data_IF_208088357323
#
_entry.id   IF_208088357323
#
_cell.length_a   1.000
_cell.length_b   1.000
_cell.length_c   1.000
_cell.angle_alpha   90.00
_cell.angle_beta   90.00
_cell.angle_gamma   90.00
#
_symmetry.space_group_name_H-M   'P 1'
#
loop_
_entity.id
_entity.type
_entity.pdbx_description
1 polymer ?
#
# COMPACT_ATOMS: atom_id res chain seq x y z
N UNK A 1 -25.61 33.82 53.76
CA UNK A 1 -25.04 32.53 53.61
C UNK A 1 -25.27 32.67 52.28
N UNK A 2 -24.54 32.59 50.97
CA UNK A 2 -24.73 32.62 49.61
C UNK A 2 -23.97 31.72 49.08
N UNK A 3 -24.41 29.99 48.92
CA UNK A 3 -23.61 29.21 47.98
C UNK A 3 -23.48 29.22 46.78
N UNK A 4 -22.00 29.45 46.25
CA UNK A 4 -22.10 29.67 44.85
C UNK A 4 -21.47 28.57 44.63
N UNK A 5 -22.12 27.71 43.84
CA UNK A 5 -22.38 26.95 42.76
C UNK A 5 -21.61 26.41 41.56
N UNK A 6 -20.28 26.64 41.88
CA UNK A 6 -19.02 26.11 40.55
C UNK A 6 -19.24 24.88 39.67
N UNK A 7 -20.69 25.18 38.99
CA UNK A 7 -20.34 24.24 37.68
C UNK A 7 -18.95 24.42 36.92
N UNK A 8 -18.16 23.04 37.11
CA UNK A 8 -16.98 23.22 35.74
C UNK A 8 -17.71 22.56 34.92
N UNK A 9 -17.67 23.22 33.62
CA UNK A 9 -17.74 23.07 32.46
C UNK A 9 -16.27 22.30 31.78
N UNK A 10 -16.34 21.03 32.03
CA UNK A 10 -15.07 20.26 31.33
C UNK A 10 -15.81 20.34 29.86
N UNK A 11 -15.27 20.95 29.27
CA UNK A 11 -15.16 21.10 27.63
C UNK A 11 -14.43 19.76 27.38
N UNK A 12 -14.59 18.25 27.36
CA UNK A 12 -14.03 17.40 26.17
C UNK A 12 -13.81 17.97 25.00
N UNK A 13 -12.33 18.16 24.61
CA UNK A 13 -12.13 18.35 23.19
C UNK A 13 -12.23 17.06 22.54
N UNK A 14 -12.55 15.99 22.23
CA UNK A 14 -12.65 15.35 21.18
C UNK A 14 -11.86 15.69 20.30
N UNK A 15 -10.61 15.47 20.23
CA UNK A 15 -9.67 15.25 18.87
C UNK A 15 -9.99 13.86 17.87
N UNK A 16 -10.75 14.21 17.02
CA UNK A 16 -11.00 13.36 16.48
C UNK A 16 -9.77 13.53 15.31
N UNK A 17 -8.59 12.93 15.40
CA UNK A 17 -7.46 12.73 14.53
C UNK A 17 -8.00 12.18 13.19
N UNK A 18 -8.57 13.10 12.41
CA UNK A 18 -9.25 12.52 10.63
C UNK A 18 -7.54 11.93 10.43
N UNK A 19 -6.75 11.07 10.77
CA UNK A 19 -5.87 10.50 9.62
C UNK A 19 -6.35 10.34 8.49
N UNK A 20 -6.61 11.38 7.76
CA UNK A 20 -6.42 10.98 6.02
C UNK A 20 -4.98 10.08 5.62
N UNK A 21 -5.26 8.83 5.67
CA UNK A 21 -4.39 7.81 5.60
C UNK A 21 -4.46 8.42 3.97
N UNK A 22 -2.54 8.50 3.60
CA UNK A 22 -2.31 9.11 2.28
C UNK A 22 -2.65 7.64 1.57
N UNK A 23 -3.12 8.10 0.48
CA UNK A 23 -3.72 6.99 -0.42
C UNK A 23 -2.36 6.22 -1.20
N UNK A 24 -1.18 7.29 -1.28
CA UNK A 24 -0.29 6.91 -2.01
C UNK A 24 0.96 6.52 -0.77
N UNK A 25 0.71 6.24 0.13
CA UNK A 25 2.10 6.15 1.44
C UNK A 25 2.23 4.92 0.87
N UNK A 26 4.01 4.20 1.24
CA UNK A 26 4.16 3.42 1.73
C UNK A 26 4.92 3.60 2.84
N UNK A 27 4.56 2.04 3.71
CA UNK A 27 5.47 2.01 5.37
C UNK A 27 5.89 0.26 4.98
N UNK A 28 6.43 0.03 6.56
CA UNK A 28 6.38 -1.32 6.40
C UNK A 28 5.55 -2.39 6.50
N UNK A 29 4.22 -1.91 6.42
CA UNK A 29 3.30 -2.84 6.76
C UNK A 29 1.70 -2.31 5.97
N UNK A 30 2.11 -1.19 5.08
CA UNK A 30 1.10 -0.79 4.35
C UNK A 30 1.33 -0.36 3.04
N UNK A 31 0.72 -0.25 1.95
CA UNK A 31 0.76 0.22 0.39
C UNK A 31 -0.39 1.17 0.43
N UNK A 32 -0.32 2.33 0.21
CA UNK A 32 -1.81 3.26 0.16
C UNK A 32 -3.17 2.61 1.31
N UNK A 33 -4.09 1.97 1.00
CA UNK A 33 -4.99 1.85 1.61
C UNK A 33 -4.60 0.46 1.87
N UNK A 34 -3.67 -0.94 1.44
CA UNK A 34 -3.35 -1.97 1.42
C UNK A 34 -2.86 -2.09 2.71
N UNK A 35 -3.01 -3.24 3.43
CA UNK A 35 -2.14 -4.15 4.97
C UNK A 35 -2.18 -5.22 4.37
N UNK A 36 -1.03 -5.75 5.22
CA UNK A 36 -0.98 -7.49 5.49
C UNK A 36 -2.18 -8.50 4.94
N UNK A 37 -2.69 -7.94 5.68
CA UNK A 37 -3.91 -8.97 6.16
C UNK A 37 -5.50 -8.55 5.18
N UNK A 38 -4.96 -7.49 4.34
CA UNK A 38 -5.92 -7.06 3.45
C UNK A 38 -6.93 -7.89 2.18
N UNK A 39 -7.89 -8.25 2.32
CA UNK A 39 -8.54 -9.59 2.05
C UNK A 39 -8.47 -9.04 0.25
N UNK A 40 -8.63 -10.52 -0.51
CA UNK A 40 -8.95 -9.94 -2.19
C UNK A 40 -10.44 -8.99 -2.26
N UNK A 41 -11.48 -9.64 -1.66
CA UNK A 41 -12.83 -9.10 -1.76
C UNK A 41 -12.97 -8.18 -0.67
N UNK A 42 -12.13 -7.32 -0.49
CA UNK A 42 -12.37 -5.67 -0.05
C UNK A 42 -11.76 -5.15 -0.67
N UNK A 43 -10.96 -5.50 -2.11
CA UNK A 43 -10.17 -4.41 -2.64
C UNK A 43 -11.63 -3.58 -3.10
N UNK A 44 -12.24 -4.27 -4.29
CA UNK A 44 -13.47 -3.18 -4.92
C UNK A 44 -13.90 -2.01 -3.77
N UNK A 45 -13.71 -2.36 -2.09
CA UNK A 45 -14.82 -1.04 -1.18
C UNK A 45 -13.14 -0.08 -1.04
N UNK A 46 -12.02 -0.64 -0.89
CA UNK A 46 -10.81 0.05 -1.21
C UNK A 46 -10.26 0.87 -1.67
N UNK A 47 -10.75 0.40 -2.68
CA UNK A 47 -10.34 1.17 -3.99
C UNK A 47 -12.10 1.40 -4.89
N UNK A 48 -13.25 1.44 -4.33
CA UNK A 48 -14.27 2.06 -4.89
C UNK A 48 -13.94 3.47 -5.57
N UNK A 49 -13.12 4.24 -6.20
CA UNK A 49 -12.55 5.23 -7.15
C UNK A 49 -12.18 4.85 -8.37
N UNK A 50 -11.76 3.90 -7.70
CA UNK A 50 -10.77 2.70 -9.42
C UNK A 50 -11.06 1.62 -9.62
N UNK A 51 -10.50 1.27 -10.91
CA UNK A 51 -10.57 -0.06 -11.08
C UNK A 51 -10.02 -1.05 -10.73
N UNK A 52 -10.73 -2.22 -10.52
CA UNK A 52 -10.17 -3.41 -10.02
C UNK A 52 -10.82 -4.48 -10.43
N UNK A 53 -9.49 -4.61 -11.62
CA UNK A 53 -9.34 -5.80 -12.79
C UNK A 53 -8.83 -6.79 -12.01
N UNK A 54 -9.54 -8.28 -12.41
CA UNK A 54 -9.08 -9.31 -12.03
C UNK A 54 -8.67 -10.48 -13.14
N UNK A 55 -7.19 -10.56 -13.82
CA UNK A 55 -6.75 -11.37 -14.96
C UNK A 55 -7.39 -12.33 -14.93
N UNK A 56 -7.90 -13.09 -13.66
CA UNK A 56 -8.24 -14.91 -13.90
C UNK A 56 -9.58 -14.59 -14.78
N UNK A 57 -10.27 -13.67 -14.89
CA UNK A 57 -10.98 -14.07 -15.95
C UNK A 57 -10.58 -13.64 -17.30
N UNK A 58 -10.92 -15.47 -17.87
CA UNK A 58 -10.30 -15.70 -19.51
C UNK A 58 -9.41 -16.13 -19.65
N UNK A 59 -8.30 -15.53 -20.85
CA UNK A 59 -7.50 -16.57 -21.06
C UNK A 59 -5.83 -16.72 -20.31
N UNK A 60 -6.21 -15.45 -19.27
CA UNK A 60 -5.02 -15.63 -18.33
C UNK A 60 -5.43 -16.90 -17.45
N UNK A 61 -6.33 -17.81 -17.66
CA UNK A 61 -6.36 -19.13 -16.48
C UNK A 61 -4.87 -20.33 -17.06
N UNK A 62 -4.82 -20.09 -18.01
CA UNK A 62 -3.78 -21.04 -18.72
C UNK A 62 -2.74 -20.69 -18.37
N UNK A 63 -2.31 -19.25 -18.07
CA UNK A 63 -0.53 -18.65 -18.12
C UNK A 63 -0.53 -18.66 -16.55
N UNK A 64 -1.51 -18.99 -15.57
CA UNK A 64 -1.17 -18.91 -14.33
C UNK A 64 -1.13 -17.43 -13.92
N UNK A 65 -1.35 -16.45 -14.29
CA UNK A 65 -1.45 -15.33 -13.76
C UNK A 65 -2.30 -14.52 -12.80
N UNK A 66 -2.44 -15.30 -11.86
CA UNK A 66 -3.19 -15.07 -11.03
C UNK A 66 -3.11 -13.09 -10.14
N UNK A 67 -3.10 -12.28 -11.54
CA UNK A 67 -2.63 -10.95 -10.77
C UNK A 67 -3.89 -10.20 -10.90
N UNK A 68 -4.19 -9.40 -9.94
CA UNK A 68 -5.56 -8.38 -9.81
C UNK A 68 -4.65 -6.68 -10.39
N UNK A 69 -5.07 -5.85 -11.27
CA UNK A 69 -4.28 -4.93 -11.44
C UNK A 69 -5.55 -3.49 -11.01
N UNK A 70 -4.83 -3.00 -10.35
CA UNK A 70 -5.33 -1.56 -9.71
C UNK A 70 -5.16 -0.20 -10.90
N UNK A 71 -6.45 -0.01 -10.96
CA UNK A 71 -6.09 1.32 -12.34
C UNK A 71 -6.89 2.43 -11.92
N UNK A 72 -6.33 4.05 -12.12
CA UNK A 72 -6.83 5.18 -11.26
C UNK A 72 -8.20 5.01 -12.78
N UNK A 73 -9.12 6.00 -12.30
CA UNK A 73 -9.84 6.64 -13.34
C UNK A 73 -9.40 7.71 -14.50
N UNK A 74 -9.05 6.63 -15.94
CA UNK A 74 -8.22 7.75 -17.18
C UNK A 74 -7.35 6.45 -17.33
N UNK A 75 -7.25 5.29 -16.73
CA UNK A 75 -6.14 4.13 -17.76
C UNK A 75 -5.21 4.26 -16.68
N UNK A 76 -4.97 5.28 -15.54
CA UNK A 76 -3.45 4.89 -15.49
C UNK A 76 -3.58 3.61 -14.54
N UNK A 77 -2.46 3.01 -14.68
CA UNK A 77 -2.19 1.68 -13.56
C UNK A 77 -1.74 2.35 -12.27
N UNK A 78 -1.91 1.72 -11.26
CA UNK A 78 -1.26 2.00 -10.30
C UNK A 78 -1.06 1.07 -9.48
N UNK A 79 -1.44 -0.50 -9.35
CA UNK A 79 -0.58 -1.52 -8.33
C UNK A 79 -0.95 -2.50 -9.72
N UNK A 80 -0.15 -3.52 -9.38
CA UNK A 80 -0.18 -5.20 -9.65
C UNK A 80 -0.58 -5.80 -8.40
N UNK A 81 -1.66 -6.89 -8.27
CA UNK A 81 -1.29 -7.27 -6.67
C UNK A 81 -1.50 -8.82 -7.02
N UNK A 82 -0.45 -9.56 -6.10
CA UNK A 82 -0.75 -10.74 -6.25
C UNK A 82 -0.82 -11.55 -4.85
N UNK A 83 -2.18 -12.12 -5.65
CA UNK A 83 -2.98 -13.12 -4.43
C UNK A 83 -1.84 -14.08 -3.44
N UNK A 84 -2.23 -14.56 -2.45
CA UNK A 84 -1.45 -15.81 -2.02
C UNK A 84 -2.57 -16.93 -2.66
N UNK A 85 -1.40 -18.34 -2.87
CA UNK A 85 -1.92 -19.47 -3.98
C UNK A 85 -2.72 -20.07 -3.09
N UNK A 86 -3.27 -19.89 -1.68
CA UNK A 86 -3.86 -20.96 -1.35
C UNK A 86 -4.42 -19.95 0.37
N UNK A 87 -5.66 -20.70 0.64
CA UNK A 87 -6.52 -19.58 1.86
C UNK A 87 -7.65 -19.30 1.49
N UNK A 88 -8.37 -19.07 2.37
CA UNK A 88 -9.79 -18.45 1.84
C UNK A 88 -10.33 -17.93 3.51
N UNK A 89 -10.84 -16.71 3.46
CA UNK A 89 -9.95 -15.46 2.18
C UNK A 89 -8.70 -15.33 1.28
N UNK A 90 -8.34 -15.45 0.46
CA UNK A 90 -7.19 -15.20 0.04
C UNK A 90 -6.79 -13.68 0.45
N UNK A 91 -5.35 -13.03 1.12
CA UNK A 91 -4.81 -12.28 1.34
C UNK A 91 -3.91 -11.95 -0.16
N UNK A 92 -3.36 -10.72 0.41
CA UNK A 92 -2.41 -9.70 -0.87
C UNK A 92 -1.33 -10.47 -0.23
N UNK A 93 -0.22 -11.22 -0.94
CA UNK A 93 0.91 -11.37 -1.04
C UNK A 93 1.90 -10.88 -1.59
N UNK A 94 2.27 -10.06 -2.44
CA UNK A 94 3.02 -9.21 -3.06
C UNK A 94 2.28 -8.20 -3.62
N UNK A 95 2.59 -6.79 -3.55
CA UNK A 95 1.95 -5.20 -4.41
C UNK A 95 3.05 -5.26 -5.11
N UNK A 96 3.14 -4.97 -6.33
CA UNK A 96 4.09 -4.35 -7.63
C UNK A 96 3.18 -2.97 -7.63
N UNK A 97 4.14 -1.65 -7.48
CA UNK A 97 4.12 -0.35 -7.59
C UNK A 97 4.07 0.22 -9.29
N UNK A 98 3.38 1.16 -9.73
CA UNK A 98 3.37 1.64 -11.06
C UNK A 98 3.32 2.77 -11.21
N UNK A 99 2.93 3.41 -9.92
CA UNK A 99 2.88 4.93 -10.15
C UNK A 99 3.39 5.45 -9.42
N UNK A 100 4.64 6.60 -9.67
CA UNK A 100 5.53 7.33 -8.70
C UNK A 100 4.89 8.16 -7.54
N UNK A 101 3.96 8.36 -7.66
CA UNK A 101 2.83 9.49 -6.57
C UNK A 101 3.14 8.26 -5.08
N UNK A 102 3.72 7.00 -5.35
CA UNK A 102 3.17 6.01 -4.22
C UNK A 102 4.83 5.96 -4.51
N UNK A 103 5.06 6.83 -2.39
CA UNK A 103 6.36 7.41 -1.91
C UNK A 103 6.34 6.49 -0.01
N UNK A 104 7.68 6.54 -0.26
CA UNK A 104 7.94 6.22 1.50
C UNK A 104 8.02 6.99 2.27
N UNK A 105 8.35 7.42 3.40
CA UNK A 105 8.07 8.57 4.77
C UNK A 105 9.73 9.19 4.78
N UNK A 106 10.44 8.80 4.00
CA UNK A 106 12.11 9.05 3.48
C UNK A 106 11.91 9.50 1.90
N UNK A 107 10.77 9.80 1.55
CA UNK A 107 10.78 10.08 -0.14
C UNK A 107 11.16 9.04 -0.91
N UNK A 108 11.30 7.59 -0.91
CA UNK A 108 11.45 6.85 -1.98
C UNK A 108 9.93 6.93 -2.81
N UNK A 109 10.44 6.41 -4.22
CA UNK A 109 9.29 6.42 -5.28
C UNK A 109 10.04 5.52 -6.52
N UNK A 110 9.22 5.48 -7.80
CA UNK A 110 10.10 5.02 -8.63
C UNK A 110 10.62 5.55 -9.50
N UNK A 111 10.78 7.27 -9.26
CA UNK A 111 11.58 8.27 -9.67
C UNK A 111 13.15 8.05 -8.86
N UNK A 112 13.31 7.50 -7.64
CA UNK A 112 14.43 7.52 -6.89
C UNK A 112 15.36 7.00 -7.56
N UNK A 113 16.60 6.97 -7.23
CA UNK A 113 18.11 6.45 -8.06
C UNK A 113 18.47 5.68 -6.40
N UNK A 114 19.12 4.88 -7.12
CA UNK A 114 19.92 3.97 -6.07
C UNK A 114 20.97 4.86 -5.18
N UNK A 115 21.23 6.03 -5.26
CA UNK A 115 21.96 6.82 -4.16
C UNK A 115 20.86 7.48 -3.28
N UNK A 116 19.66 7.97 -3.98
CA UNK A 116 18.46 7.98 -2.44
C UNK A 116 18.17 7.64 -2.25
N UNK A 117 17.86 5.71 -2.58
CA UNK A 117 17.57 4.92 -1.86
C UNK A 117 18.69 4.29 -0.57
N UNK A 118 19.95 4.14 -0.95
CA UNK A 118 21.05 4.50 -0.26
C UNK A 118 21.51 5.31 0.79
N UNK A 119 20.85 6.43 0.74
CA UNK A 119 20.84 7.50 1.74
C UNK A 119 19.80 7.24 2.60
N UNK A 120 18.67 7.12 2.22
CA UNK A 120 17.65 6.44 2.68
C UNK A 120 17.24 5.52 4.10
N UNK A 121 17.95 4.41 3.31
CA UNK A 121 17.75 3.08 3.73
C UNK A 121 19.21 2.07 3.85
N UNK A 122 19.24 1.06 4.71
CA UNK A 122 20.00 -0.16 4.73
C UNK A 122 19.63 -1.02 3.78
N UNK A 123 20.46 -1.23 2.81
CA UNK A 123 20.45 -2.18 1.87
C UNK A 123 21.22 -3.86 2.51
N UNK A 124 19.47 -4.48 2.22
CA UNK A 124 19.74 -5.50 3.07
C UNK A 124 20.31 -7.09 2.57
N UNK A 125 19.86 -6.56 1.13
CA UNK A 125 20.53 -7.85 0.16
C UNK A 125 20.69 -7.14 -1.79
N UNK A 126 21.89 -7.57 -2.48
CA UNK A 126 21.21 -7.17 -3.42
C UNK A 126 21.41 -8.78 -4.42
N UNK A 127 20.72 -8.83 -4.92
CA UNK A 127 20.64 -9.69 -6.65
C UNK A 127 20.97 -9.69 -7.76
N UNK A 128 21.58 -9.65 -8.62
CA UNK A 128 22.01 -9.66 -9.87
C UNK A 128 21.23 -10.89 -11.28
N UNK A 129 20.17 -10.23 -11.70
CA UNK A 129 19.87 -11.33 -12.71
C UNK A 129 20.42 -10.57 -14.37
N UNK A 130 19.80 -11.88 -14.71
CA UNK A 130 20.68 -11.28 -16.65
C UNK A 130 20.27 -10.16 -17.02
N UNK A 131 18.98 -9.44 -16.66
CA UNK A 131 18.88 -8.14 -17.15
C UNK A 131 18.40 -6.78 -15.74
N UNK A 132 18.83 -7.32 -14.71
CA UNK A 132 18.28 -5.98 -13.54
C UNK A 132 19.17 -6.70 -12.33
N UNK A 133 18.65 -6.02 -11.61
CA UNK A 133 19.55 -5.59 -10.32
C UNK A 133 18.10 -6.01 -9.26
N UNK A 134 18.14 -6.44 -8.49
CA UNK A 134 17.07 -6.89 -7.65
C UNK A 134 17.66 -6.04 -6.06
N UNK A 135 17.36 -5.27 -5.43
CA UNK A 135 17.85 -4.65 -4.16
C UNK A 135 16.75 -4.70 -3.09
N UNK A 136 17.10 -5.14 -1.75
CA UNK A 136 15.92 -5.66 -0.83
C UNK A 136 16.48 -4.69 0.38
N UNK A 137 15.22 -4.50 0.66
CA UNK A 137 15.44 -3.03 1.72
C UNK A 137 14.09 -3.74 2.96
N UNK A 138 14.54 -4.33 4.01
CA UNK A 138 13.84 -5.00 5.09
C UNK A 138 12.89 -4.37 6.05
N UNK A 139 13.32 -2.84 5.94
CA UNK A 139 13.41 -1.71 6.81
C UNK A 139 11.63 -1.62 6.43
N UNK A 140 11.44 -2.03 4.83
CA UNK A 140 10.36 -1.60 4.44
C UNK A 140 9.37 -2.52 3.80
N UNK A 141 10.06 -3.70 3.63
CA UNK A 141 9.88 -5.23 3.37
C UNK A 141 9.79 -5.13 1.25
N UNK A 142 10.39 -4.56 1.06
CA UNK A 142 10.76 -4.02 -0.65
C UNK A 142 11.59 -4.39 -1.11
N UNK A 143 11.43 -4.61 -2.32
CA UNK A 143 12.31 -5.28 -3.57
C UNK A 143 12.30 -4.50 -4.80
#
# INVERSE_FOLDING_TARGET
MKRILFAALIASVLFTSCNSEDKFAITATQVGPLTKDTQVNELKTLFENDSVVDQNSGLSEELNVNAIEIYEKGGTQLLSLMPVKEGNPKTIKTVQIFDARYTTEEGINLNSTYKDLTDAYEISRIETLISSIVIFVDDINAY
#
